data_IF_642939628530
#
_entry.id   IF_642939628530
#
_cell.length_a   1.000
_cell.length_b   1.000
_cell.length_c   1.000
_cell.angle_alpha   90.00
_cell.angle_beta   90.00
_cell.angle_gamma   90.00
#
_symmetry.space_group_name_H-M   'P 1'
#
loop_
_entity.id
_entity.type
_entity.pdbx_description
1 polymer ?
#
# COMPACT_ATOMS: atom_id res chain seq x y z
N UNK A 1 11.36 4.32 16.79
CA UNK A 1 9.65 4.34 16.33
C UNK A 1 8.71 3.93 17.57
N UNK A 2 8.43 5.62 17.90
CA UNK A 2 7.14 5.23 18.71
C UNK A 2 5.83 4.76 18.07
N UNK A 3 5.58 3.71 18.03
CA UNK A 3 4.42 3.25 17.80
C UNK A 3 3.63 2.80 19.40
N UNK A 4 2.44 4.17 19.21
CA UNK A 4 1.35 3.68 20.37
C UNK A 4 -0.03 2.89 20.40
N UNK A 5 0.17 2.08 21.64
CA UNK A 5 -0.01 0.89 21.81
C UNK A 5 -2.04 1.14 21.32
N UNK A 6 -1.85 1.94 21.52
CA UNK A 6 -3.47 2.58 20.73
C UNK A 6 -4.19 2.32 19.61
N UNK A 7 -2.95 2.04 18.54
CA UNK A 7 -3.61 1.87 17.17
C UNK A 7 -4.20 0.58 16.49
N UNK A 8 -4.31 -0.61 17.79
CA UNK A 8 -4.12 -2.15 17.57
C UNK A 8 -5.94 -2.30 18.15
N UNK A 9 -6.07 -1.20 19.34
CA UNK A 9 -7.22 -0.92 19.82
C UNK A 9 -8.88 -0.29 18.94
N UNK A 10 -8.10 0.30 17.67
CA UNK A 10 -9.45 1.11 17.15
C UNK A 10 -9.93 0.05 16.16
N UNK A 11 -9.30 -1.26 15.57
CA UNK A 11 -9.80 -2.08 15.47
C UNK A 11 -11.03 -3.05 15.35
N UNK A 12 -12.11 -2.74 15.43
CA UNK A 12 -13.26 -3.31 16.06
C UNK A 12 -13.44 -4.71 15.83
N UNK A 13 -12.89 -4.80 14.51
CA UNK A 13 -12.43 -6.48 14.02
C UNK A 13 -11.47 -6.58 13.38
N UNK A 14 -10.92 -8.09 13.48
CA UNK A 14 -10.24 -8.49 12.25
C UNK A 14 -10.44 -8.36 11.09
N UNK A 15 -11.55 -8.15 10.58
CA UNK A 15 -12.56 -8.42 9.43
C UNK A 15 -11.70 -6.88 8.85
N UNK A 16 -12.83 -5.76 10.06
CA UNK A 16 -12.09 -4.64 9.39
C UNK A 16 -11.08 -4.06 9.10
N UNK A 17 -9.87 -4.70 9.97
CA UNK A 17 -8.46 -4.57 9.84
C UNK A 17 -8.00 -5.02 8.40
N UNK A 18 -8.32 -5.83 7.84
CA UNK A 18 -8.17 -7.21 6.50
C UNK A 18 -9.15 -5.77 5.47
N UNK A 19 -9.69 -5.25 5.63
CA UNK A 19 -10.45 -4.69 4.77
C UNK A 19 -9.81 -3.34 4.71
N UNK A 20 -9.01 -2.78 5.88
CA UNK A 20 -8.43 -1.36 5.96
C UNK A 20 -7.13 -1.24 4.77
N UNK A 21 -6.69 -2.43 5.51
CA UNK A 21 -5.17 -2.87 4.84
C UNK A 21 -5.41 -3.05 3.15
N UNK A 22 -6.21 -3.75 2.88
CA UNK A 22 -7.00 -4.22 1.41
C UNK A 22 -6.76 -2.95 0.54
N UNK A 23 -7.50 -2.07 1.25
CA UNK A 23 -8.07 -0.51 0.39
C UNK A 23 -6.45 0.07 0.47
N UNK A 24 -5.62 0.60 1.66
CA UNK A 24 -4.62 1.08 1.71
C UNK A 24 -3.55 0.57 1.27
N UNK A 25 -3.37 -0.99 0.79
CA UNK A 25 -2.48 -1.34 -0.36
C UNK A 25 -2.90 -1.38 -2.01
N UNK A 26 -4.41 -1.36 -2.03
CA UNK A 26 -4.42 -0.96 -3.28
C UNK A 26 -4.53 0.78 -3.61
N UNK A 27 -4.50 1.84 -2.48
CA UNK A 27 -4.47 2.88 -2.83
C UNK A 27 -2.78 3.13 -2.84
N UNK A 28 -2.38 2.91 -1.98
CA UNK A 28 -0.57 2.45 -2.54
C UNK A 28 0.43 2.20 -3.62
N UNK A 29 -0.61 1.13 -4.28
CA UNK A 29 0.15 0.49 -5.45
C UNK A 29 -0.38 1.39 -6.28
N UNK A 30 -1.87 1.88 -6.58
CA UNK A 30 -2.41 2.46 -7.62
C UNK A 30 -2.26 3.95 -7.73
N UNK A 31 -2.49 4.90 -6.67
CA UNK A 31 -2.59 6.05 -6.12
C UNK A 31 -1.99 6.95 -5.59
N UNK A 32 -0.67 6.13 -5.04
CA UNK A 32 0.26 6.64 -4.52
C UNK A 32 1.23 7.04 -4.98
N UNK A 33 1.74 8.33 -5.67
CA UNK A 33 3.72 8.37 -6.24
C UNK A 33 4.27 8.32 -4.96
N UNK A 34 5.39 7.85 -5.58
CA UNK A 34 6.79 7.77 -4.88
C UNK A 34 8.06 8.16 -5.35
N UNK A 35 8.27 8.53 -4.60
CA UNK A 35 9.85 9.96 -5.05
C UNK A 35 11.37 8.93 -5.39
N UNK A 36 11.19 8.35 -4.74
CA UNK A 36 11.98 6.82 -5.39
C UNK A 36 11.86 6.15 -6.78
N UNK A 37 10.87 6.37 -7.06
CA UNK A 37 10.12 5.55 -8.21
C UNK A 37 10.26 6.33 -9.78
N UNK A 38 10.97 7.94 -9.12
CA UNK A 38 10.73 9.24 -9.85
C UNK A 38 9.10 9.48 -9.80
N UNK A 39 8.29 9.71 -8.83
CA UNK A 39 6.57 10.01 -9.09
C UNK A 39 6.24 8.95 -9.62
N UNK A 40 6.96 8.12 -9.78
CA UNK A 40 5.70 7.11 -10.51
C UNK A 40 4.76 6.16 -9.40
N UNK A 41 3.74 5.77 -9.83
CA UNK A 41 2.90 4.61 -9.25
C UNK A 41 3.58 3.27 -9.34
N UNK A 42 3.74 2.40 -7.99
CA UNK A 42 4.50 1.14 -7.94
C UNK A 42 3.64 0.22 -8.59
N UNK A 43 2.65 0.28 -8.73
CA UNK A 43 1.95 -0.62 -9.94
C UNK A 43 2.37 -0.42 -11.29
N UNK A 44 2.41 0.83 -11.94
CA UNK A 44 2.81 1.08 -13.07
C UNK A 44 4.61 0.65 -13.24
N UNK A 45 5.81 0.80 -12.04
CA UNK A 45 6.88 0.19 -12.25
C UNK A 45 6.57 -1.05 -12.56
N UNK A 46 5.97 -2.27 -11.81
CA UNK A 46 5.47 -3.57 -11.67
C UNK A 46 5.20 -3.57 -12.88
N UNK A 47 4.59 -2.90 -13.73
CA UNK A 47 3.99 -3.48 -15.02
C UNK A 47 5.09 -3.71 -16.11
N UNK A 48 5.45 -1.89 -16.33
CA UNK A 48 6.88 -2.03 -16.73
C UNK A 48 7.87 -3.22 -16.69
N UNK A 49 8.58 -3.63 -15.53
CA UNK A 49 9.03 -4.32 -15.31
C UNK A 49 9.03 -5.48 -15.68
N UNK A 50 7.18 -6.17 -15.37
CA UNK A 50 7.12 -7.84 -16.24
C UNK A 50 6.94 -7.62 -17.81
N UNK A 51 6.37 -6.52 -18.23
CA UNK A 51 6.96 -6.36 -19.91
C UNK A 51 8.38 -6.25 -20.50
N UNK A 52 9.22 -6.13 -19.90
CA UNK A 52 10.49 -6.09 -20.21
C UNK A 52 11.24 -7.32 -19.68
N UNK A 53 10.28 -8.41 -19.16
CA UNK A 53 10.88 -9.69 -18.76
C UNK A 53 10.17 -10.88 -19.74
N UNK A 54 9.37 -10.29 -20.26
CA UNK A 54 8.34 -11.04 -21.30
C UNK A 54 8.91 -10.57 -22.39
#
# INVERSE_FOLDING_TARGET
LKYDENYLNEYSSIIDLKSKVKKYIHFYNHNRFHSALNYKKPMNVYLEGVKKVA
#
